data_IF_345123517133
#
_entry.id   IF_345123517133
#
_cell.length_a   1.000
_cell.length_b   1.000
_cell.length_c   1.000
_cell.angle_alpha   90.00
_cell.angle_beta   90.00
_cell.angle_gamma   90.00
#
_symmetry.space_group_name_H-M   'P 1'
#
loop_
_entity.id
_entity.type
_entity.pdbx_description
1 polymer ?
#
# COMPACT_ATOMS: atom_id res chain seq x y z
N UNK A 1 -0.78 -19.32 -9.07
CA UNK A 1 0.04 -19.30 -7.80
C UNK A 1 -0.88 -18.02 -7.49
N UNK A 2 -1.63 -17.62 -7.81
CA UNK A 2 -2.50 -16.06 -7.19
C UNK A 2 -4.07 -16.54 -6.44
N UNK A 3 -4.26 -17.75 -6.82
CA UNK A 3 -5.54 -17.42 -5.85
C UNK A 3 -5.42 -18.44 -4.78
N UNK A 4 -4.32 -18.89 -4.35
CA UNK A 4 -4.55 -19.78 -3.21
C UNK A 4 -4.26 -18.14 -2.11
N UNK A 5 -3.63 -17.08 -2.35
CA UNK A 5 -3.68 -15.98 -1.94
C UNK A 5 -5.06 -15.32 -1.05
N UNK A 6 -5.87 -15.25 -1.79
CA UNK A 6 -7.28 -15.17 -2.00
C UNK A 6 -8.47 -16.39 -0.71
N UNK A 7 -7.88 -17.07 -1.13
CA UNK A 7 -9.02 -18.12 -0.51
C UNK A 7 -8.56 -18.55 0.69
N UNK A 8 -7.15 -18.48 1.37
CA UNK A 8 -6.42 -18.98 2.49
C UNK A 8 -6.28 -17.57 3.22
N UNK A 9 -6.69 -16.33 2.98
CA UNK A 9 -6.44 -15.41 3.64
C UNK A 9 -7.62 -14.99 4.70
N UNK A 10 -7.40 -15.64 6.09
CA UNK A 10 -7.97 -15.94 7.06
C UNK A 10 -8.49 -14.19 7.71
N UNK A 11 -8.09 -13.14 6.98
CA UNK A 11 -8.30 -11.83 7.68
C UNK A 11 -9.54 -11.72 6.51
N UNK A 12 -10.88 -11.41 7.38
CA UNK A 12 -12.25 -10.87 7.10
C UNK A 12 -12.01 -9.45 5.81
N UNK A 13 -10.84 -8.84 5.85
CA UNK A 13 -10.29 -7.56 5.48
C UNK A 13 -9.38 -7.18 4.07
N UNK A 14 -9.11 -8.84 3.77
CA UNK A 14 -8.45 -8.38 2.51
C UNK A 14 -6.71 -8.07 2.56
N UNK A 15 -6.47 -7.82 4.12
CA UNK A 15 -5.11 -7.34 3.93
C UNK A 15 -3.76 -8.17 4.05
N UNK A 16 -3.88 -9.52 3.61
CA UNK A 16 -2.71 -10.05 3.31
C UNK A 16 -1.85 -9.85 1.88
N UNK A 17 -3.17 -9.78 1.02
CA UNK A 17 -3.10 -9.52 -0.03
C UNK A 17 -2.72 -7.81 -0.46
N UNK A 18 -2.91 -6.83 0.28
CA UNK A 18 -2.91 -5.77 0.49
C UNK A 18 -1.50 -5.72 0.67
N UNK A 19 -1.29 -5.61 1.79
CA UNK A 19 0.40 -5.85 2.47
C UNK A 19 1.44 -6.99 1.39
N UNK A 20 1.13 -7.82 0.49
CA UNK A 20 1.71 -8.57 -0.18
C UNK A 20 2.09 -7.49 -1.14
N UNK A 21 1.19 -6.97 -1.90
CA UNK A 21 1.69 -6.01 -2.81
C UNK A 21 2.57 -4.86 -2.54
N UNK A 22 2.19 -4.67 -1.04
CA UNK A 22 3.00 -3.27 -1.01
C UNK A 22 4.82 -3.77 -0.69
N UNK A 23 5.40 -4.87 -0.77
CA UNK A 23 6.45 -5.24 -0.89
C UNK A 23 7.13 -4.83 -2.08
N UNK A 24 6.44 -5.15 -3.47
CA UNK A 24 6.88 -4.90 -4.67
C UNK A 24 6.84 -3.31 -5.06
N UNK A 25 5.58 -2.43 -3.92
CA UNK A 25 5.32 -1.56 -4.48
C UNK A 25 6.85 -0.41 -3.75
N UNK A 26 7.29 -0.70 -2.50
CA UNK A 26 8.40 -0.67 -1.60
C UNK A 26 9.63 -0.65 -2.17
N UNK A 27 9.80 -1.91 -3.32
CA UNK A 27 11.40 -1.99 -3.73
C UNK A 27 11.33 -1.13 -5.39
N UNK A 28 10.35 -0.60 -5.56
CA UNK A 28 10.66 0.40 -6.45
C UNK A 28 10.90 1.42 -6.32
N UNK A 29 11.41 2.15 -5.04
CA UNK A 29 11.30 3.21 -4.37
C UNK A 29 11.42 3.56 -2.79
N UNK A 30 12.40 2.55 -2.98
CA UNK A 30 12.67 2.11 -1.29
C UNK A 30 13.55 3.46 -0.31
N UNK A 31 13.75 4.17 -0.42
CA UNK A 31 14.39 5.24 -0.04
C UNK A 31 13.76 6.84 0.05
N UNK A 32 13.27 7.26 -0.90
CA UNK A 32 12.40 8.12 -0.85
C UNK A 32 10.93 8.04 -0.85
N UNK A 33 10.37 6.72 -1.60
CA UNK A 33 8.85 6.64 -1.33
C UNK A 33 7.97 7.28 -2.60
N UNK A 34 7.04 7.52 -2.75
CA UNK A 34 6.02 8.18 -3.69
C UNK A 34 5.71 10.08 -3.98
N UNK A 35 6.54 10.46 -2.45
CA UNK A 35 6.11 11.30 -2.02
C UNK A 35 4.44 11.31 -1.22
N UNK A 36 4.61 12.48 -0.34
CA UNK A 36 3.71 12.41 0.93
C UNK A 36 2.28 12.77 -0.06
N UNK A 37 0.99 11.74 0.19
CA UNK A 37 -0.36 11.69 -0.38
C UNK A 37 0.02 11.17 -1.64
N UNK A 38 1.06 10.43 -2.40
CA UNK A 38 1.27 10.10 -3.49
C UNK A 38 1.03 9.00 -4.37
N UNK A 39 0.34 8.24 -3.21
CA UNK A 39 -0.01 6.88 -3.38
C UNK A 39 -1.20 6.58 -3.79
N UNK A 40 -2.34 7.19 -3.23
CA UNK A 40 -3.50 6.82 -3.46
C UNK A 40 -3.89 8.07 -4.46
N UNK A 41 -3.80 8.09 -5.32
CA UNK A 41 -4.35 8.97 -6.45
C UNK A 41 -4.87 8.17 -7.75
N UNK A 42 -6.05 8.84 -8.45
CA UNK A 42 -5.97 8.01 -9.40
C UNK A 42 -5.28 8.23 -11.01
N UNK A 43 -3.97 8.69 -10.64
CA UNK A 43 -2.92 8.44 -11.45
C UNK A 43 -1.98 7.76 -11.26
N UNK A 44 -2.51 7.09 -9.97
CA UNK A 44 -1.23 5.69 -9.86
C UNK A 44 -2.15 4.42 -9.86
N UNK A 45 -1.26 3.45 -11.12
CA UNK A 45 -1.82 2.58 -11.60
C UNK A 45 -2.34 1.01 -10.35
N UNK A 46 -1.55 1.53 -9.25
CA UNK A 46 -1.38 0.60 -8.00
C UNK A 46 -2.41 0.97 -7.40
N UNK A 47 -2.93 2.17 -7.35
CA UNK A 47 -3.68 2.41 -6.34
C UNK A 47 -5.53 2.12 -7.16
N UNK A 48 -5.28 1.80 -8.27
CA UNK A 48 -6.33 1.33 -9.16
C UNK A 48 -6.56 0.30 -8.99
N UNK A 49 -5.87 -0.91 -8.85
CA UNK A 49 -5.66 -1.98 -9.22
C UNK A 49 -5.92 -2.76 -7.45
N UNK A 50 -5.76 -1.78 -6.91
CA UNK A 50 -6.30 -2.56 -4.99
C UNK A 50 -7.54 -1.73 -5.54
N UNK A 51 -7.83 -1.01 -5.28
CA UNK A 51 -9.14 0.10 -5.34
C UNK A 51 -10.39 -0.57 -6.12
N UNK A 52 -9.80 -1.73 -7.40
CA UNK A 52 -10.56 -2.40 -7.90
C UNK A 52 -10.80 -4.41 -7.37
N UNK A 53 -9.37 -4.42 -6.43
CA UNK A 53 -9.63 -5.78 -5.79
C UNK A 53 -10.46 -5.45 -4.85
N UNK A 54 -10.74 -4.53 -4.09
CA UNK A 54 -11.67 -4.44 -2.75
C UNK A 54 -13.19 -3.61 -3.25
N UNK A 55 -13.21 -4.03 -4.94
CA UNK A 55 -14.78 -3.39 -4.76
C UNK A 55 -14.98 -1.73 -4.57
N UNK A 56 -13.75 -1.35 -4.23
CA UNK A 56 -13.81 0.27 -4.52
C UNK A 56 -14.54 0.89 -5.63
N UNK A 57 -15.05 1.82 -5.67
CA UNK A 57 -14.93 2.38 -6.56
C UNK A 57 -13.97 3.51 -6.77
N UNK A 58 -13.41 3.76 -7.92
CA UNK A 58 -11.83 4.63 -9.01
C UNK A 58 -11.78 5.65 -7.82
N UNK A 59 -11.16 6.31 -7.19
CA UNK A 59 -11.34 7.08 -6.17
C UNK A 59 -11.58 7.46 -5.01
N UNK A 60 -11.74 6.22 -4.27
CA UNK A 60 -11.70 6.28 -2.93
C UNK A 60 -10.37 7.33 -1.96
N UNK A 61 -11.51 8.05 -1.76
CA UNK A 61 -10.49 9.19 -0.57
C UNK A 61 -10.29 9.03 0.54
N UNK A 62 -10.97 7.83 1.22
CA UNK A 62 -10.64 7.36 2.44
C UNK A 62 -9.63 6.16 2.58
N UNK A 63 -9.40 5.04 1.58
CA UNK A 63 -8.48 4.25 1.76
C UNK A 63 -6.96 4.26 1.99
N UNK A 64 -6.72 3.56 2.94
CA UNK A 64 -5.14 3.72 3.79
C UNK A 64 -4.67 2.16 3.58
N UNK A 65 -3.28 1.91 4.38
CA UNK A 65 -2.73 0.49 4.47
C UNK A 65 -3.11 -0.05 5.57
N UNK A 66 -3.52 0.75 6.23
CA UNK A 66 -4.48 0.42 8.07
C UNK A 66 -3.14 -0.09 8.55
N UNK A 67 -1.97 0.57 8.22
CA UNK A 67 -0.48 0.01 8.58
C UNK A 67 0.40 1.37 8.53
N UNK A 68 0.58 2.08 9.43
CA UNK A 68 1.44 3.84 9.43
C UNK A 68 2.50 3.78 9.25
N UNK A 69 3.16 2.56 9.32
CA UNK A 69 5.05 2.04 9.08
C UNK A 69 4.71 1.58 7.40
N UNK A 70 3.78 1.08 6.83
CA UNK A 70 3.56 0.50 5.45
C UNK A 70 3.37 2.11 5.10
N UNK A 71 2.71 2.62 5.34
CA UNK A 71 2.27 3.66 4.61
C UNK A 71 3.19 4.98 4.30
N UNK A 72 4.18 5.44 5.48
CA UNK A 72 4.90 6.13 5.31
C UNK A 72 6.55 5.68 4.36
N UNK A 73 6.30 4.14 4.63
CA UNK A 73 7.54 3.43 3.83
C UNK A 73 7.41 3.93 2.54
N UNK A 74 6.06 4.04 2.05
CA UNK A 74 5.49 4.13 0.44
C UNK A 74 5.47 5.49 -0.04
N UNK A 75 5.03 6.51 1.08
CA UNK A 75 5.33 7.91 1.25
C UNK A 75 6.31 8.02 0.86
N UNK A 76 6.88 7.74 1.74
CA UNK A 76 8.72 8.50 2.05
C UNK A 76 9.64 7.74 1.98
N UNK A 77 9.35 6.42 1.96
CA UNK A 77 10.91 5.55 1.72
C UNK A 77 11.55 5.34 3.61
N UNK A 78 11.97 4.58 3.24
CA UNK A 78 13.33 4.06 4.82
C UNK A 78 13.79 5.42 5.23
N UNK A 79 13.76 6.22 4.58
CA UNK A 79 14.50 7.10 5.11
C UNK A 79 13.65 7.78 6.51
N UNK A 80 11.83 8.53 5.65
CA UNK A 80 11.30 8.73 6.49
C UNK A 80 10.71 7.68 7.38
N UNK A 81 10.45 6.65 7.94
CA UNK A 81 10.35 5.82 8.73
C UNK A 81 11.67 6.13 9.64
N UNK A 82 12.85 5.93 9.66
CA UNK A 82 13.69 6.27 9.98
C UNK A 82 13.79 7.37 11.03
N UNK A 83 13.34 8.72 10.29
CA UNK A 83 12.83 9.76 10.67
C UNK A 83 11.87 9.82 11.84
N UNK A 84 11.15 9.16 11.22
CA UNK A 84 9.83 8.64 12.24
C UNK A 84 10.11 7.90 13.57
N UNK A 85 10.48 6.99 13.40
CA UNK A 85 11.13 6.57 14.31
C UNK A 85 12.38 6.94 15.56
N UNK A 86 13.61 8.02 15.16
CA UNK A 86 14.45 8.39 15.20
C UNK A 86 14.29 9.49 16.41
N UNK A 87 12.71 10.00 16.42
CA UNK A 87 12.44 11.10 17.10
C UNK A 87 11.49 11.15 18.06
#
# INVERSE_FOLDING_TARGET
MVQELSDKDAGLTGRAYLWYRTDFIIVQRPWLGMGYFGFWTPANPDAIGLWRFFDLGQESTGFSFHNSYIQTIIETGYIGVSIMVGC
#
